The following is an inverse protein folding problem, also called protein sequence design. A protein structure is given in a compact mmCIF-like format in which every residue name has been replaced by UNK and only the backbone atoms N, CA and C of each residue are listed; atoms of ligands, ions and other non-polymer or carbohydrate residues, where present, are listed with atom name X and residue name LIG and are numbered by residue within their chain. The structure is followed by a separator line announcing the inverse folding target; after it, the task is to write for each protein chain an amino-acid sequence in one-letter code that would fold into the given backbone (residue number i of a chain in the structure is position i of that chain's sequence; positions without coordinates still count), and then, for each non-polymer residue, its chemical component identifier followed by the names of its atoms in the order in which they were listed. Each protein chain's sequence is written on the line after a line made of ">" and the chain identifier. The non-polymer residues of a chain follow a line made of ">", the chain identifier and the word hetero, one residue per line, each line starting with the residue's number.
data_IF_054667503586
#
_entry.id   IF_054667503586
#
_cell.length_a   1.000
_cell.length_b   1.000
_cell.length_c   1.000
_cell.angle_alpha   90.00
_cell.angle_beta   90.00
_cell.angle_gamma   90.00
#
_symmetry.space_group_name_H-M   'P 1'
#
loop_
_entity.id
_entity.type
_entity.pdbx_description
1 polymer ?
#
# COMPACT_ATOMS: atom_id res chain seq x y z
N UNK A 1 -20.11 -17.91 8.24
CA UNK A 1 -20.06 -16.89 7.30
C UNK A 1 -19.51 -16.90 6.03
N UNK A 2 -18.25 -17.96 5.97
CA UNK A 2 -17.26 -17.99 5.45
C UNK A 2 -18.38 -18.09 3.74
N UNK A 3 -18.18 -17.72 2.75
CA UNK A 3 -18.37 -18.06 1.15
C UNK A 3 -19.75 -17.37 0.88
N UNK A 4 -19.98 -16.23 1.31
CA UNK A 4 -21.53 -15.36 0.69
C UNK A 4 -20.85 -14.84 -0.45
N UNK A 5 -21.73 -15.42 -1.41
CA UNK A 5 -21.66 -14.29 -2.55
C UNK A 5 -21.45 -12.65 -2.71
N UNK A 6 -22.70 -12.15 -1.44
CA UNK A 6 -22.55 -10.72 -1.88
C UNK A 6 -21.24 -9.84 -0.96
N UNK A 7 -21.05 -10.29 0.24
CA UNK A 7 -19.69 -10.04 0.88
C UNK A 7 -18.70 -10.57 0.50
N UNK A 8 -18.58 -11.41 -0.30
CA UNK A 8 -17.20 -11.65 -1.30
C UNK A 8 -17.28 -10.42 -2.77
N UNK A 9 -18.63 -10.23 -2.99
CA UNK A 9 -18.89 -8.61 -3.86
C UNK A 9 -18.24 -7.87 -3.45
N UNK A 10 -18.91 -7.52 -2.19
CA UNK A 10 -18.30 -6.03 -1.72
C UNK A 10 -17.37 -5.98 -1.24
N UNK A 11 -16.47 -7.03 -0.73
CA UNK A 11 -14.82 -7.29 -0.82
C UNK A 11 -14.06 -7.11 -2.01
N UNK A 12 -14.44 -7.89 -3.26
CA UNK A 12 -13.50 -7.37 -4.23
C UNK A 12 -14.24 -6.10 -4.81
N UNK A 13 -15.24 -5.53 -4.65
CA UNK A 13 -15.02 -3.83 -4.92
C UNK A 13 -14.30 -3.01 -4.19
N UNK A 14 -14.56 -3.10 -2.79
CA UNK A 14 -13.29 -2.09 -1.65
C UNK A 14 -12.00 -2.77 -2.61
N UNK A 15 -11.21 -3.72 -2.70
CA UNK A 15 -10.10 -4.51 -3.36
C UNK A 15 -10.08 -3.11 -4.60
N UNK A 16 -10.93 -3.44 -5.63
CA UNK A 16 -10.67 -2.61 -6.82
C UNK A 16 -10.80 -0.87 -6.67
N UNK A 17 -11.76 -0.48 -5.65
CA UNK A 17 -11.85 0.80 -5.13
C UNK A 17 -10.08 1.54 -4.68
N UNK A 18 -9.64 0.62 -3.71
CA UNK A 18 -8.24 0.90 -3.22
C UNK A 18 -7.22 1.09 -4.01
N UNK A 19 -6.79 -0.07 -5.05
CA UNK A 19 -6.27 -0.15 -6.54
C UNK A 19 -6.45 0.92 -7.28
N UNK A 20 -7.36 1.86 -7.36
CA UNK A 20 -7.98 2.71 -8.01
C UNK A 20 -7.41 3.96 -7.29
N UNK A 21 -7.29 4.05 -5.98
CA UNK A 21 -6.74 5.13 -5.46
C UNK A 21 -5.12 5.28 -5.39
N UNK A 22 -4.36 4.17 -5.00
CA UNK A 22 -3.37 3.93 -5.85
C UNK A 22 -2.62 4.31 -7.13
N UNK A 23 -3.36 4.19 -7.96
CA UNK A 23 -3.04 4.47 -9.27
C UNK A 23 -3.17 6.07 -9.73
N UNK A 24 -4.37 6.62 -8.75
CA UNK A 24 -4.66 7.73 -9.43
C UNK A 24 -3.20 8.89 -9.00
N UNK A 25 -2.79 8.35 -7.70
CA UNK A 25 -1.65 8.97 -6.82
C UNK A 25 -0.14 8.68 -7.92
N UNK A 26 0.07 7.66 -8.43
CA UNK A 26 1.19 7.56 -9.04
C UNK A 26 1.88 8.15 -9.81
N UNK A 27 1.09 9.49 -10.61
CA UNK A 27 1.94 10.17 -11.62
C UNK A 27 2.53 11.34 -10.84
N UNK A 28 2.29 11.21 -9.37
CA UNK A 28 2.70 12.86 -8.83
C UNK A 28 3.72 11.91 -7.84
N UNK A 29 3.72 10.48 -7.71
CA UNK A 29 4.87 9.86 -6.68
C UNK A 29 6.36 10.64 -7.12
N UNK A 30 7.36 10.69 -5.85
CA UNK A 30 8.71 11.00 -6.49
C UNK A 30 9.64 9.82 -6.87
N UNK A 31 10.32 9.74 -8.24
CA UNK A 31 10.62 9.08 -9.19
C UNK A 31 11.51 8.17 -7.82
N UNK A 32 12.02 8.48 -6.47
CA UNK A 32 13.01 7.38 -5.89
C UNK A 32 11.97 6.82 -4.94
N UNK A 33 10.70 7.16 -4.87
CA UNK A 33 10.25 5.91 -4.12
C UNK A 33 10.07 4.34 -5.13
N UNK A 34 10.25 4.45 -6.33
CA UNK A 34 9.96 3.74 -7.26
C UNK A 34 11.28 2.46 -6.94
N UNK A 35 12.54 3.27 -6.76
CA UNK A 35 13.93 2.96 -7.29
C UNK A 35 14.48 2.14 -6.12
N UNK A 36 13.54 1.90 -4.88
CA UNK A 36 14.01 1.40 -3.40
C UNK A 36 14.23 -0.53 -3.53
N UNK A 37 15.03 -1.39 -3.08
CA UNK A 37 15.10 -2.51 -2.65
C UNK A 37 14.00 -3.04 -2.96
N UNK A 38 12.63 -2.54 -2.45
CA UNK A 38 11.33 -2.83 -1.87
C UNK A 38 10.68 -2.46 -3.19
N UNK A 39 11.04 -1.51 -3.85
CA UNK A 39 10.02 -0.88 -4.94
C UNK A 39 9.10 -0.27 -4.35
N UNK A 40 7.93 0.40 -4.16
CA UNK A 40 7.21 1.04 -4.34
C UNK A 40 6.50 0.64 -2.68
N UNK A 41 6.74 1.62 -1.43
CA UNK A 41 6.05 0.87 -0.27
C UNK A 41 4.98 1.40 -0.03
N UNK A 42 4.12 1.12 0.52
CA UNK A 42 2.34 1.30 0.59
C UNK A 42 1.84 1.06 2.04
N UNK A 43 1.37 2.24 2.92
CA UNK A 43 1.27 1.87 4.02
C UNK A 43 -0.47 1.67 4.04
N UNK A 44 -0.28 0.99 4.98
CA UNK A 44 -2.03 -0.15 4.66
C UNK A 44 -2.53 0.10 6.17
N UNK A 45 -2.68 1.38 6.89
CA UNK A 45 -3.72 1.39 8.08
C UNK A 45 -5.19 1.40 8.04
N UNK A 46 -5.68 0.70 9.32
CA UNK A 46 -7.21 0.81 9.97
C UNK A 46 -7.47 -0.75 9.06
N UNK A 47 -8.41 -1.21 10.05
CA UNK A 47 -9.03 -2.48 10.24
C UNK A 47 -9.15 -3.72 9.21
N UNK A 48 -9.65 -2.62 8.00
CA UNK A 48 -10.17 -3.46 6.26
C UNK A 48 -8.85 -4.29 6.31
N UNK A 49 -7.80 -3.99 6.30
CA UNK A 49 -6.36 -4.79 5.83
C UNK A 49 -6.63 -6.09 6.37
N UNK A 50 -7.64 -6.06 7.28
CA UNK A 50 -7.27 -7.47 8.41
C UNK A 50 -7.70 -8.73 7.56
N UNK A 51 -8.88 -8.23 6.08
CA UNK A 51 -10.05 -8.66 5.64
C UNK A 51 -9.00 -8.81 3.89
N UNK A 52 -7.52 -8.39 4.21
CA UNK A 52 -6.09 -8.34 3.12
C UNK A 52 -7.15 -9.83 1.81
N UNK A 53 -6.84 -10.70 2.23
CA UNK A 53 -6.93 -12.10 1.53
C UNK A 53 -8.33 -11.86 0.62
N UNK A 54 -9.38 -11.69 1.22
CA UNK A 54 -10.48 -11.28 0.67
C UNK A 54 -10.61 -9.95 -0.52
N UNK A 55 -9.86 -9.12 -1.05
CA UNK A 55 -9.24 -8.14 -1.56
C UNK A 55 -8.49 -8.13 -2.50
N UNK A 56 -7.10 -9.03 -2.16
CA UNK A 56 -6.30 -9.61 -2.88
C UNK A 56 -6.09 -9.90 -4.22
N UNK A 57 -7.03 -10.47 -4.33
CA UNK A 57 -7.62 -11.15 -6.02
C UNK A 57 -7.89 -9.96 -7.08
N UNK A 58 -8.94 -8.86 -6.39
CA UNK A 58 -9.43 -7.99 -6.92
C UNK A 58 -8.47 -7.00 -7.13
N UNK A 59 -8.11 -6.32 -6.16
CA UNK A 59 -6.54 -5.46 -6.02
C UNK A 59 -5.36 -5.63 -7.16
N UNK A 60 -5.09 -7.35 -7.18
CA UNK A 60 -4.15 -7.36 -8.29
C UNK A 60 -4.59 -8.12 -9.56
N UNK A 61 -5.71 -8.21 -9.48
CA UNK A 61 -6.92 -8.36 -10.97
C UNK A 61 -7.36 -7.16 -11.31
N UNK A 62 -6.63 -5.84 -10.69
CA UNK A 62 -7.08 -4.70 -11.19
C UNK A 62 -6.25 -4.20 -12.33
N UNK A 63 -7.58 -3.88 -13.73
CA UNK A 63 -6.88 -3.69 -14.86
C UNK A 63 -5.83 -2.45 -14.67
N UNK A 64 -5.94 -1.59 -13.73
CA UNK A 64 -5.58 0.08 -13.62
C UNK A 64 -3.82 -0.48 -12.79
N UNK A 65 -4.09 -1.56 -12.45
CA UNK A 65 -2.41 -1.69 -11.66
C UNK A 65 -1.43 -2.71 -12.40
N UNK A 66 -2.33 -3.43 -13.62
CA UNK A 66 -1.73 -4.17 -14.58
C UNK A 66 -1.49 -3.19 -15.89
N UNK A 67 -2.60 -3.01 -16.27
CA UNK A 67 -2.90 -2.35 -17.43
C UNK A 67 -3.76 -0.86 -17.27
N UNK A 68 -3.19 -0.10 -16.49
CA UNK A 68 -4.31 1.31 -16.61
C UNK A 68 -4.23 2.40 -17.73
N UNK A 69 -4.82 2.20 -18.18
CA UNK A 69 -4.80 3.69 -19.48
C UNK A 69 -4.16 5.14 -19.05
N UNK A 70 -3.22 4.99 -18.54
CA UNK A 70 -1.98 5.75 -18.24
C UNK A 70 -0.59 5.48 -17.52
N UNK A 71 -0.79 4.33 -17.54
CA UNK A 71 0.29 3.58 -17.11
C UNK A 71 1.15 2.58 -18.45
N UNK A 72 2.37 2.90 -18.87
CA UNK A 72 3.05 2.53 -19.83
C UNK A 72 3.94 1.05 -19.44
N UNK A 73 3.50 0.05 -20.22
CA UNK A 73 4.40 -1.14 -19.63
C UNK A 73 6.01 -1.03 -19.04
N UNK A 74 6.45 0.19 -19.30
CA UNK A 74 7.55 0.09 -18.18
C UNK A 74 7.73 0.74 -16.70
N UNK A 75 5.64 1.38 -16.42
CA UNK A 75 6.08 1.50 -15.23
C UNK A 75 5.48 0.52 -14.61
N UNK A 76 5.90 -0.83 -14.97
CA UNK A 76 5.65 -1.97 -13.44
C UNK A 76 6.86 -2.16 -13.18
N UNK A 77 6.71 -1.63 -11.61
CA UNK A 77 7.60 -1.83 -10.16
C UNK A 77 7.36 -2.94 -9.29
N UNK A 78 7.96 -3.28 -8.44
CA UNK A 78 7.87 -3.99 -7.50
C UNK A 78 7.10 -3.02 -6.10
N UNK A 79 6.40 -3.83 -5.76
CA UNK A 79 5.43 -2.91 -4.38
C UNK A 79 5.14 -3.58 -3.36
N UNK A 80 5.08 -3.37 -2.49
CA UNK A 80 5.28 -4.12 -0.63
C UNK A 80 4.43 -3.09 0.06
N UNK A 81 3.23 -4.09 0.46
CA UNK A 81 2.01 -3.17 1.49
C UNK A 81 3.13 -4.00 3.02
N UNK A 82 2.45 -2.70 3.97
CA UNK A 82 3.38 -2.52 5.42
C UNK A 82 1.97 -2.15 5.84
N UNK A 83 1.88 -2.90 7.58
CA UNK A 83 1.13 -2.27 8.66
C UNK A 83 1.65 -1.48 9.71
N UNK A 84 1.58 -0.76 10.27
CA UNK A 84 2.73 -0.39 11.61
C UNK A 84 2.48 -1.38 12.37
N UNK A 85 3.90 -1.19 13.08
CA UNK A 85 3.66 -2.21 14.74
C UNK A 85 3.56 -1.26 15.74
N UNK A 86 3.24 0.09 15.49
CA UNK A 86 2.91 0.80 16.36
C UNK A 86 1.88 1.65 16.19
N UNK A 87 1.60 2.72 17.61
CA UNK A 87 0.32 3.41 16.80
C UNK A 87 1.09 4.59 15.96
N UNK A 88 -0.10 5.30 15.23
CA UNK A 88 0.55 6.56 13.93
C UNK A 88 0.67 7.95 15.40
N UNK A 89 0.25 7.39 16.64
CA UNK A 89 0.72 8.57 17.46
C UNK A 89 2.14 8.57 17.23
N UNK A 90 2.55 8.06 17.48
CA UNK A 90 4.59 8.03 17.67
C UNK A 90 4.76 8.94 16.13
N UNK A 91 3.65 8.86 15.01
CA UNK A 91 4.65 10.11 13.71
C UNK A 91 4.69 10.98 14.24
N UNK A 92 2.60 11.51 15.33
CA UNK A 92 2.48 12.52 15.63
C UNK A 92 3.62 13.57 16.49
N UNK A 93 4.28 12.28 17.73
CA UNK A 93 5.17 12.85 18.41
C UNK A 93 6.41 13.19 17.95
N UNK A 94 7.03 12.50 16.85
CA UNK A 94 7.82 12.83 15.82
C UNK A 94 7.88 14.37 15.57
N UNK A 95 6.83 14.12 14.37
CA UNK A 95 6.20 15.64 14.05
C UNK A 95 6.60 16.76 14.83
N UNK A 96 6.08 16.89 16.05
CA UNK A 96 5.67 17.71 17.44
C UNK A 96 7.00 17.55 17.74
N UNK A 97 8.16 17.10 17.99
CA UNK A 97 9.52 17.12 18.28
C UNK A 97 10.27 18.13 17.28
N UNK A 98 10.25 17.86 15.96
CA UNK A 98 10.56 18.18 15.10
C UNK A 98 9.95 20.02 15.05
N UNK A 99 8.78 20.01 15.41
CA UNK A 99 8.38 21.57 14.92
C UNK A 99 9.25 22.52 16.68
N UNK A 100 9.52 22.29 17.71
CA UNK A 100 10.34 22.36 18.54
C UNK A 100 11.62 22.58 18.28
N UNK A 101 12.26 21.60 17.55
CA UNK A 101 13.89 22.05 17.02
C UNK A 101 14.10 20.22 18.14
N UNK A 102 13.25 19.79 18.69
CA UNK A 102 14.00 18.63 19.57
C UNK A 102 13.80 17.19 18.59
N UNK A 103 15.20 16.73 19.01
CA UNK A 103 15.41 15.25 18.11
C UNK A 103 14.93 14.12 18.98
N UNK A 104 13.70 13.33 18.44
CA UNK A 104 12.87 12.02 18.83
C UNK A 104 13.36 11.20 17.69
N UNK A 105 14.53 10.27 18.29
CA UNK A 105 15.09 9.17 17.64
C UNK A 105 13.96 8.17 17.41
N UNK A 106 14.11 7.40 16.39
CA UNK A 106 12.97 6.47 15.78
C UNK A 106 13.67 5.51 15.38
N UNK A 107 13.39 3.90 15.44
CA UNK A 107 13.85 2.73 14.74
C UNK A 107 12.88 3.03 13.52
N UNK A 108 12.49 3.27 12.39
CA UNK A 108 11.31 2.85 11.59
C UNK A 108 11.68 1.63 10.87
N UNK A 109 12.39 0.66 10.64
CA UNK A 109 12.43 -0.92 10.99
C UNK A 109 11.96 -1.40 11.56
N UNK A 110 11.88 -1.23 12.81
CA UNK A 110 10.57 -1.61 14.35
C UNK A 110 9.27 -1.28 14.13
N UNK A 111 9.17 -0.36 13.19
CA UNK A 111 7.76 0.44 13.59
C UNK A 111 7.10 -0.25 11.87
N UNK A 112 7.64 -0.96 10.90
CA UNK A 112 6.70 -1.32 9.91
C UNK A 112 6.77 -2.88 9.79
N UNK A 113 5.74 -3.70 9.51
CA UNK A 113 5.59 -5.29 9.16
C UNK A 113 5.05 -5.07 7.84
N UNK A 114 6.03 -5.81 7.15
CA UNK A 114 5.64 -6.07 5.25
C UNK A 114 5.12 -7.38 5.26
N UNK A 115 3.73 -7.20 5.01
CA UNK A 115 2.67 -8.30 4.99
C UNK A 115 2.44 -8.94 3.56
N UNK A 116 2.35 -8.22 2.62
CA UNK A 116 2.39 -8.24 0.94
C UNK A 116 3.57 -8.08 0.56
N UNK A 117 3.97 -8.53 -0.47
CA UNK A 117 5.04 -8.38 -2.13
C UNK A 117 4.66 -8.44 -3.42
N UNK A 118 4.41 -7.64 -4.10
CA UNK A 118 4.15 -7.64 -5.66
C UNK A 118 5.15 -7.79 -6.26
N UNK A 119 5.69 -8.04 -7.07
CA UNK A 119 6.82 -8.01 -8.52
C UNK A 119 6.00 -8.71 -9.60
N UNK A 120 6.03 -8.20 -10.41
CA UNK A 120 5.43 -7.70 -12.14
C UNK A 120 6.90 -8.52 -12.40
N UNK A 121 6.07 -9.69 -12.89
CA UNK A 121 6.60 -10.29 -14.21
C UNK A 121 6.22 -9.98 -15.43
N UNK A 122 7.98 -9.89 -15.94
CA UNK A 122 7.49 -8.97 -17.69
C UNK A 122 7.16 -10.50 -18.34
N UNK A 123 6.33 -10.72 -18.88
CA UNK A 123 6.07 -11.84 -19.89
C UNK A 123 6.52 -10.92 -21.26
#
# INVERSE_FOLDING_TARGET
>A
IAGDALCQHIFTQAGRLLAKHIVAVLPQAQQTLFSGELGLPILCEGAVWGSWELMKSACHGCPLLTQGDGLNAEDKFPCVLMTLCKSSALGGAKLGAQNVGAVLPLDYQANVNVFYRHSFTNQ
#
